data_IF_482119348260
#
_entry.id   IF_482119348260
#
_cell.length_a   1.000
_cell.length_b   1.000
_cell.length_c   1.000
_cell.angle_alpha   90.00
_cell.angle_beta   90.00
_cell.angle_gamma   90.00
#
_symmetry.space_group_name_H-M   'P 1'
#
loop_
_entity.id
_entity.type
_entity.pdbx_description
1 polymer ?
#
# COMPACT_ATOMS: atom_id res chain seq x y z
N UNK A 1 -14.59 -3.51 11.90
CA UNK A 1 -13.72 -3.64 10.92
C UNK A 1 -14.55 -3.98 9.18
N UNK A 2 -13.58 -3.50 8.62
CA UNK A 2 -14.41 -3.39 7.01
C UNK A 2 -13.41 -5.09 6.14
N UNK A 3 -14.14 -5.17 5.82
CA UNK A 3 -13.70 -6.83 4.73
C UNK A 3 -12.85 -6.43 4.08
N UNK A 4 -12.52 -5.25 3.51
CA UNK A 4 -11.73 -4.81 2.77
C UNK A 4 -10.95 -4.34 3.28
N UNK A 5 -10.19 -4.71 4.57
CA UNK A 5 -9.09 -4.17 4.98
C UNK A 5 -8.41 -5.79 5.43
N UNK A 6 -9.34 -6.78 5.96
CA UNK A 6 -8.95 -8.22 5.84
C UNK A 6 -8.58 -8.49 4.34
N UNK A 7 -9.37 -8.57 3.46
CA UNK A 7 -9.01 -8.77 2.33
C UNK A 7 -7.72 -8.30 1.85
N UNK A 8 -7.57 -7.23 2.31
CA UNK A 8 -5.91 -6.90 1.77
C UNK A 8 -4.75 -7.24 2.09
N UNK A 9 -4.82 -7.29 3.75
CA UNK A 9 -4.00 -8.22 4.40
C UNK A 9 -3.67 -9.55 3.94
N UNK A 10 -4.93 -10.25 3.52
CA UNK A 10 -5.08 -12.00 2.89
C UNK A 10 -4.03 -11.52 1.75
N UNK A 11 -4.40 -10.64 1.04
CA UNK A 11 -3.73 -10.26 -0.47
C UNK A 11 -2.62 -10.50 -0.35
N UNK A 12 -2.18 -9.42 0.04
CA UNK A 12 -0.55 -9.43 1.21
C UNK A 12 0.34 -10.52 1.45
N UNK A 13 -0.51 -11.42 2.03
CA UNK A 13 -0.09 -12.68 2.46
C UNK A 13 0.44 -13.69 1.15
N UNK A 14 -0.73 -13.72 0.23
CA UNK A 14 -0.58 -14.58 -0.69
C UNK A 14 0.18 -13.78 -1.49
N UNK A 15 0.56 -12.89 -1.72
CA UNK A 15 0.93 -12.19 -3.38
C UNK A 15 2.44 -11.52 -3.29
N UNK A 16 2.72 -10.73 -1.47
CA UNK A 16 3.74 -9.71 -1.62
C UNK A 16 5.28 -10.45 -1.54
N UNK A 17 5.25 -11.60 -2.22
CA UNK A 17 6.16 -12.50 -1.96
C UNK A 17 7.79 -11.75 -2.87
N UNK A 18 7.13 -11.45 -4.17
CA UNK A 18 8.21 -11.24 -5.16
C UNK A 18 8.50 -9.97 -4.89
N UNK A 19 7.69 -9.02 -4.21
CA UNK A 19 8.22 -7.75 -4.11
C UNK A 19 9.24 -7.25 -2.74
N UNK A 20 8.81 -8.70 -1.88
CA UNK A 20 9.66 -8.34 -0.36
C UNK A 20 10.30 -9.32 -0.14
N UNK A 21 11.03 -10.22 -1.33
CA UNK A 21 12.41 -11.05 -1.20
C UNK A 21 13.55 -9.88 -0.52
N UNK A 22 13.78 -8.78 -0.72
CA UNK A 22 14.74 -7.74 -0.10
C UNK A 22 14.28 -7.43 1.27
N UNK A 23 13.44 -7.90 1.43
CA UNK A 23 12.65 -7.17 2.76
C UNK A 23 12.26 -8.16 4.14
N UNK A 24 12.97 -8.04 5.17
CA UNK A 24 12.77 -8.88 6.76
C UNK A 24 12.33 -7.93 7.38
N UNK A 25 11.52 -8.09 8.51
CA UNK A 25 11.16 -7.42 9.18
C UNK A 25 9.60 -7.28 9.69
N UNK A 26 9.23 -6.77 10.76
CA UNK A 26 8.08 -6.78 11.68
C UNK A 26 7.35 -5.30 11.34
N UNK A 27 6.01 -4.89 10.57
CA UNK A 27 5.11 -3.73 10.78
C UNK A 27 3.51 -3.74 10.91
N UNK A 28 3.28 -3.29 12.16
CA UNK A 28 2.06 -3.03 12.97
C UNK A 28 1.44 -2.17 12.26
N UNK A 29 0.42 -2.06 11.73
CA UNK A 29 -0.99 -1.38 11.38
C UNK A 29 -1.55 -0.96 12.47
N UNK A 30 -1.60 0.40 13.10
CA UNK A 30 -3.05 0.69 13.85
C UNK A 30 -4.11 1.48 12.66
N UNK A 31 -5.14 1.00 12.75
CA UNK A 31 -6.48 1.14 12.22
C UNK A 31 -7.03 2.02 12.61
N UNK A 32 -7.46 3.33 13.20
CA UNK A 32 -8.16 4.18 13.76
C UNK A 32 -9.29 4.15 12.95
N UNK A 33 -10.97 3.70 14.08
CA UNK A 33 -12.16 4.08 13.26
C UNK A 33 -12.80 4.77 14.41
N UNK A 34 -13.88 5.72 14.57
CA UNK A 34 -14.80 5.68 15.58
C UNK A 34 -14.80 4.45 16.91
N UNK A 35 -14.83 3.15 16.35
CA UNK A 35 -14.93 2.20 16.99
C UNK A 35 -14.05 1.39 17.90
N UNK A 36 -12.73 2.39 17.60
CA UNK A 36 -11.40 2.10 18.31
C UNK A 36 -10.19 1.60 17.00
N UNK A 37 -9.18 1.20 17.75
CA UNK A 37 -8.54 0.71 16.71
C UNK A 37 -7.90 -0.77 16.05
N UNK A 38 -8.33 -1.14 15.07
CA UNK A 38 -7.79 -2.36 14.63
C UNK A 38 -6.45 -2.50 14.34
N UNK A 39 -6.02 -3.65 15.09
CA UNK A 39 -4.20 -3.64 15.23
C UNK A 39 -3.85 -4.88 14.26
N UNK A 40 -2.77 -5.20 13.17
CA UNK A 40 -2.80 -6.26 12.29
C UNK A 40 -1.44 -5.82 12.22
N UNK A 41 -0.45 -7.19 12.76
CA UNK A 41 0.96 -7.27 12.01
C UNK A 41 1.28 -7.72 11.34
N UNK A 42 1.92 -7.50 10.44
CA UNK A 42 2.52 -8.43 8.79
C UNK A 42 3.90 -8.05 9.67
N UNK A 43 4.47 -9.34 9.49
CA UNK A 43 5.71 -10.31 9.38
C UNK A 43 6.37 -10.58 8.17
N UNK A 44 7.22 -10.00 7.82
CA UNK A 44 8.12 -10.03 6.68
C UNK A 44 9.44 -10.74 6.59
N UNK A 45 9.89 -11.82 6.14
CA UNK A 45 10.45 -12.83 6.21
C UNK A 45 11.24 -13.09 4.71
N UNK A 46 11.90 -12.16 3.74
CA UNK A 46 12.60 -12.53 2.64
C UNK A 46 11.69 -13.02 1.71
N UNK A 47 10.79 -12.34 1.67
CA UNK A 47 9.22 -12.40 0.61
C UNK A 47 8.37 -13.81 1.42
N UNK A 48 8.61 -14.03 2.32
CA UNK A 48 7.49 -14.60 2.72
C UNK A 48 6.78 -13.75 3.77
N UNK A 49 5.28 -13.68 3.54
CA UNK A 49 4.29 -12.35 4.15
C UNK A 49 3.54 -13.59 5.08
N UNK A 50 3.63 -12.75 5.92
CA UNK A 50 2.21 -13.19 6.88
C UNK A 50 1.57 -11.90 7.50
N UNK A 51 -0.04 -11.82 7.79
CA UNK A 51 -0.57 -11.01 8.35
C UNK A 51 -1.55 -11.61 9.38
N UNK A 52 -1.57 -11.08 10.57
CA UNK A 52 -2.63 -11.51 11.73
C UNK A 52 -3.08 -10.37 12.18
N UNK A 53 -4.40 -10.34 12.70
CA UNK A 53 -4.95 -9.09 13.68
C UNK A 53 -5.08 -9.91 15.56
N UNK A 54 -4.88 -8.73 16.09
CA UNK A 54 -4.08 -9.45 17.32
C UNK A 54 -3.27 -8.11 18.00
N UNK A 55 -3.37 -7.82 19.21
CA UNK A 55 -1.81 -7.41 20.22
C UNK A 55 -0.86 -7.77 19.64
N UNK A 56 -0.29 -7.42 18.86
CA UNK A 56 1.25 -7.16 18.93
C UNK A 56 1.85 -6.31 19.72
N UNK A 57 2.46 -6.28 20.80
CA UNK A 57 2.96 -5.21 21.66
C UNK A 57 3.96 -4.50 20.88
N UNK A 58 5.30 -5.29 20.34
CA UNK A 58 6.16 -4.73 19.33
C UNK A 58 5.78 -4.96 18.39
N UNK A 59 6.71 -4.15 17.01
CA UNK A 59 7.31 -4.28 15.69
C UNK A 59 8.53 -3.39 15.25
N UNK A 60 9.22 -3.26 14.75
CA UNK A 60 10.22 -2.40 14.19
C UNK A 60 9.74 -1.40 13.37
N UNK A 61 8.57 -1.99 13.11
CA UNK A 61 7.41 -0.13 12.18
C UNK A 61 6.34 -0.25 12.69
N UNK A 62 5.65 0.77 13.07
CA UNK A 62 4.71 1.03 13.94
C UNK A 62 3.83 1.73 12.79
N UNK A 63 2.67 1.53 12.10
CA UNK A 63 2.25 2.52 11.14
C UNK A 63 0.72 2.59 11.55
N UNK A 64 0.27 4.54 11.94
CA UNK A 64 -1.24 4.61 12.42
C UNK A 64 -1.81 5.36 11.07
N UNK A 65 -2.60 5.38 11.10
CA UNK A 65 -3.46 5.59 9.94
C UNK A 65 -5.07 5.56 9.98
N UNK A 66 -6.29 6.35 9.85
CA UNK A 66 -7.22 6.29 9.51
C UNK A 66 -7.69 5.16 8.39
N UNK A 67 -8.71 4.41 9.28
CA UNK A 67 -9.39 3.43 8.51
C UNK A 67 -9.83 3.88 6.82
N UNK A 68 -10.59 4.55 7.15
CA UNK A 68 -11.38 5.85 5.75
C UNK A 68 -10.00 5.52 5.00
N UNK A 69 -9.02 6.54 5.35
CA UNK A 69 -7.85 6.76 4.28
C UNK A 69 -7.04 5.49 4.41
N UNK A 70 -6.93 4.39 4.95
CA UNK A 70 -6.53 3.17 4.27
C UNK A 70 -7.29 2.73 3.57
N UNK A 71 -8.75 2.55 3.65
CA UNK A 71 -9.32 2.10 2.32
C UNK A 71 -9.26 2.80 0.84
N UNK A 72 -8.92 3.97 1.27
CA UNK A 72 -8.49 4.64 0.07
C UNK A 72 -7.39 4.29 -0.49
N UNK A 73 -6.11 4.17 0.29
CA UNK A 73 -5.32 3.69 -0.37
C UNK A 73 -5.19 3.00 -0.84
N UNK A 74 -6.43 1.31 -0.34
CA UNK A 74 -6.52 0.24 -0.97
C UNK A 74 -6.56 0.62 -2.36
N UNK A 75 -7.56 1.47 -2.91
CA UNK A 75 -8.21 1.32 -3.48
C UNK A 75 -7.17 2.83 -5.10
N UNK A 76 -6.23 2.76 -4.24
CA UNK A 76 -4.95 3.31 -5.20
C UNK A 76 -5.65 5.14 -5.32
N UNK A 77 -6.52 5.58 -4.76
CA UNK A 77 -7.38 7.04 -4.56
C UNK A 77 -5.93 8.17 -3.99
N UNK A 78 -5.44 7.24 -2.97
CA UNK A 78 -3.58 8.37 -1.91
C UNK A 78 -2.66 6.70 -2.01
N UNK A 79 -1.68 7.62 -2.30
CA UNK A 79 -0.56 7.00 -2.21
C UNK A 79 0.26 7.26 -0.92
N UNK A 80 0.62 5.85 -0.24
CA UNK A 80 1.19 5.93 1.27
C UNK A 80 2.23 7.21 1.43
N UNK A 81 3.76 7.25 0.46
CA UNK A 81 4.59 8.01 0.56
C UNK A 81 3.63 9.63 0.77
N UNK A 82 3.30 10.08 0.01
CA UNK A 82 2.73 11.28 0.02
C UNK A 82 1.70 11.89 0.88
N UNK A 83 1.06 10.63 1.31
CA UNK A 83 0.11 10.85 2.82
C UNK A 83 1.27 10.70 4.05
N UNK A 84 2.11 10.34 3.67
CA UNK A 84 3.19 10.59 4.91
C UNK A 84 3.42 11.70 5.33
N UNK A 85 4.61 12.31 3.95
CA UNK A 85 4.71 13.88 3.62
C UNK A 85 3.64 14.34 4.41
N UNK A 86 2.44 14.27 4.31
CA UNK A 86 1.84 15.40 4.72
C UNK A 86 1.51 15.05 6.04
N UNK A 87 1.51 14.20 6.74
CA UNK A 87 1.43 13.58 8.35
C UNK A 87 -0.05 13.23 7.65
N UNK A 88 -0.73 13.12 7.40
CA UNK A 88 -1.78 12.39 7.16
C UNK A 88 -1.94 10.56 7.38
N UNK A 89 -1.01 10.45 7.38
CA UNK A 89 -0.40 8.75 8.25
C UNK A 89 0.87 9.07 8.81
N UNK A 90 1.06 8.11 9.81
CA UNK A 90 2.68 8.49 10.95
C UNK A 90 3.24 6.61 10.64
N UNK A 91 4.40 7.12 10.88
CA UNK A 91 5.11 5.81 10.93
C UNK A 91 6.48 6.25 11.79
N UNK A 92 6.42 4.97 12.89
CA UNK A 92 7.86 5.07 14.01
C UNK A 92 8.66 4.26 13.60
N UNK A 93 9.66 3.95 13.43
CA UNK A 93 10.19 2.59 13.09
C UNK A 93 11.48 3.43 11.92
N UNK A 94 10.98 2.28 10.73
CA UNK A 94 12.10 2.02 9.82
C UNK A 94 11.41 2.68 8.93
N UNK A 95 11.83 3.87 7.94
CA UNK A 95 11.28 4.56 6.72
C UNK A 95 11.02 3.67 5.16
N UNK A 96 12.19 3.03 5.39
CA UNK A 96 12.13 1.83 4.39
C UNK A 96 10.66 0.97 3.91
N UNK A 97 9.84 0.57 5.39
CA UNK A 97 8.85 0.06 5.07
C UNK A 97 7.71 0.68 4.65
N UNK A 98 7.65 2.18 4.61
CA UNK A 98 7.02 2.98 4.11
C UNK A 98 7.01 3.25 2.81
N UNK A 99 8.25 3.01 2.11
CA UNK A 99 8.39 3.07 0.53
C UNK A 99 8.55 1.96 -0.05
N UNK A 100 7.83 1.00 1.23
CA UNK A 100 7.32 -0.54 0.62
C UNK A 100 6.00 -0.25 0.42
N UNK A 101 5.14 0.21 0.98
CA UNK A 101 3.90 0.87 1.13
C UNK A 101 3.58 1.02 -0.53
N UNK A 102 4.27 1.74 -0.78
CA UNK A 102 3.85 2.23 -2.21
C UNK A 102 4.24 1.33 -3.46
N UNK A 103 4.18 0.40 -3.07
CA UNK A 103 4.30 -0.63 -4.15
C UNK A 103 3.60 -1.94 -3.89
N UNK A 104 2.90 -1.81 -2.43
CA UNK A 104 1.71 -2.58 -1.95
C UNK A 104 0.26 -2.43 -2.23
N UNK A 105 0.09 -1.08 -2.26
CA UNK A 105 -0.49 -0.26 -2.22
C UNK A 105 -1.16 -0.33 -4.10
N UNK A 106 -2.98 0.12 -4.42
CA UNK A 106 -3.40 -0.30 -5.67
C UNK A 106 -2.70 1.11 -6.43
N UNK A 107 -2.15 1.03 -8.29
CA UNK A 107 -2.16 2.07 -8.59
C UNK A 107 -2.94 3.11 -8.67
N UNK A 108 -2.87 4.15 -8.82
CA UNK A 108 -4.12 5.57 -9.75
C UNK A 108 -4.73 4.97 -10.09
N UNK A 109 -5.88 5.15 -10.11
CA UNK A 109 -6.89 4.96 -11.25
C UNK A 109 -6.72 5.66 -12.68
N UNK A 110 -6.43 5.10 -13.74
CA UNK A 110 -6.23 5.31 -15.10
C UNK A 110 -4.55 5.39 -15.05
N UNK A 111 -3.86 5.00 -13.80
CA UNK A 111 -2.28 4.72 -14.36
C UNK A 111 -2.17 3.82 -15.63
N UNK A 112 -1.42 4.43 -16.66
CA UNK A 112 -0.76 3.93 -17.73
C UNK A 112 0.78 3.56 -17.15
N UNK A 113 1.28 1.99 -17.79
CA UNK A 113 2.32 1.64 -17.55
C UNK A 113 2.85 2.54 -19.04
N UNK A 114 4.19 3.02 -18.47
CA UNK A 114 5.11 3.76 -19.46
C UNK A 114 5.58 3.38 -20.90
N UNK A 115 5.87 2.27 -20.67
CA UNK A 115 6.07 1.44 -22.35
C UNK A 115 4.67 1.38 -22.99
N UNK A 116 3.27 1.21 -22.29
CA UNK A 116 2.22 0.79 -22.93
C UNK A 116 2.30 2.76 -23.58
N UNK A 117 2.44 3.58 -23.37
CA UNK A 117 2.75 5.00 -23.53
C UNK A 117 3.72 5.18 -24.92
N UNK A 118 4.63 5.02 -24.61
CA UNK A 118 5.77 5.17 -25.55
C UNK A 118 5.83 3.95 -26.65
N UNK A 119 4.91 2.93 -26.67
CA UNK A 119 4.92 1.95 -28.27
C UNK A 119 3.41 2.56 -28.62
N UNK A 120 2.68 3.49 -28.16
CA UNK A 120 1.37 4.10 -29.32
C UNK A 120 2.09 4.96 -30.05
N UNK A 121 1.40 4.48 -31.69
CA UNK A 121 1.91 5.63 -33.02
C UNK A 121 1.90 6.73 -33.03
N UNK A 122 2.11 7.77 -33.15
CA UNK A 122 1.67 9.11 -32.97
C UNK A 122 0.31 9.15 -33.60
N UNK A 123 -0.24 9.88 -33.13
CA UNK A 123 -1.67 10.59 -33.82
C UNK A 123 -1.56 11.20 -35.14
N UNK A 124 -2.56 9.93 -36.23
CA UNK A 124 -2.20 10.29 -37.52
C UNK A 124 -2.81 11.57 -37.84
N UNK A 125 -2.16 12.98 -38.75
CA UNK A 125 -2.27 13.91 -38.23
C UNK A 125 -3.51 14.10 -39.81
N UNK A 126 -4.70 14.07 -39.05
CA UNK A 126 -5.81 14.74 -39.78
C UNK A 126 -5.28 15.59 -40.80
N UNK A 127 -5.93 14.57 -42.33
CA UNK A 127 -5.63 15.31 -43.60
C UNK A 127 -6.87 16.44 -43.49
N UNK A 128 -6.64 17.74 -43.54
CA UNK A 128 -7.46 18.49 -43.93
C UNK A 128 -7.77 18.51 -45.54
N UNK A 129 -9.15 18.23 -45.43
CA UNK A 129 -9.89 18.21 -46.69
C UNK A 129 -10.12 19.25 -47.13
N UNK A 130 -8.97 19.98 -48.59
CA UNK A 130 -9.08 20.73 -49.23
C UNK A 130 -9.85 20.72 -50.73
#
# INVERSE_FOLDING_TARGET
MSETVREFFDRLAHGGGRMLRQVSGTVRFDLTSPGGVDRWLVVIDQGQVTASRGRADTADTVIQVDEALFLRMTRGEVKPLPAFLRNDLTADGEFRMVVMLERLFAPPPGARHPRTVANRPPPTPEREAR
#
